data_IF_321707618345
#
_entry.id   IF_321707618345
#
_cell.length_a   1.000
_cell.length_b   1.000
_cell.length_c   1.000
_cell.angle_alpha   90.00
_cell.angle_beta   90.00
_cell.angle_gamma   90.00
#
_symmetry.space_group_name_H-M   'P 1'
#
loop_
_entity.id
_entity.type
_entity.pdbx_description
1 polymer ?
#
# COMPACT_ATOMS: atom_id res chain seq x y z
N UNK A 1 14.46 9.73 -5.59
CA UNK A 1 13.13 9.87 -5.34
C UNK A 1 12.68 10.84 -4.43
N UNK A 2 13.07 10.19 -2.75
CA UNK A 2 12.86 10.72 -1.75
C UNK A 2 13.62 12.51 -1.79
N UNK A 3 14.84 12.55 -1.94
CA UNK A 3 15.56 13.95 -2.36
C UNK A 3 14.74 14.80 -3.16
N UNK A 4 14.42 14.38 -4.17
CA UNK A 4 13.89 15.10 -5.11
C UNK A 4 12.49 16.04 -5.12
N UNK A 5 11.33 15.05 -4.47
CA UNK A 5 10.23 15.20 -3.76
C UNK A 5 9.91 15.81 -2.67
N UNK A 6 11.19 15.76 -1.80
CA UNK A 6 11.44 16.99 -0.38
C UNK A 6 11.68 18.24 -0.86
N UNK A 7 12.79 18.09 -2.11
CA UNK A 7 12.77 19.86 -2.38
C UNK A 7 11.88 20.58 -3.76
N UNK A 8 10.59 19.72 -3.74
CA UNK A 8 9.40 20.00 -4.23
C UNK A 8 8.11 19.69 -3.16
N UNK A 9 8.63 20.14 -2.00
CA UNK A 9 7.72 20.14 -1.26
C UNK A 9 6.67 19.39 -0.77
N UNK A 10 6.91 17.57 -1.22
CA UNK A 10 6.39 16.82 -0.87
C UNK A 10 7.01 16.82 0.62
N UNK A 11 6.04 16.11 1.07
CA UNK A 11 5.98 15.91 2.60
C UNK A 11 5.95 14.48 3.34
N UNK A 12 5.26 13.43 2.30
CA UNK A 12 4.89 12.54 2.36
C UNK A 12 5.16 11.51 1.11
N UNK A 13 5.69 10.47 1.17
CA UNK A 13 5.93 9.52 -0.22
C UNK A 13 5.49 7.98 0.45
N UNK A 14 4.81 6.85 -0.75
CA UNK A 14 4.14 5.86 -0.76
C UNK A 14 5.37 4.69 -1.45
N UNK A 15 6.02 3.88 -1.26
CA UNK A 15 6.90 2.88 -2.14
C UNK A 15 6.39 1.69 -1.70
N UNK A 16 6.59 0.34 -2.91
CA UNK A 16 5.81 -1.09 -2.77
C UNK A 16 7.23 -1.95 -2.67
N UNK A 17 7.74 -1.87 -4.28
CA UNK A 17 8.57 -2.95 -4.69
C UNK A 17 10.32 -2.81 -4.13
N UNK A 18 10.09 -3.46 -2.79
CA UNK A 18 11.25 -3.49 -2.08
C UNK A 18 11.36 -5.39 -1.88
N UNK A 19 13.06 -5.48 -1.48
CA UNK A 19 13.10 -7.06 -1.60
C UNK A 19 12.15 -7.50 -0.13
N UNK A 20 11.70 -9.02 -0.45
CA UNK A 20 10.77 -8.92 0.20
C UNK A 20 11.44 -9.72 1.99
N UNK A 21 12.72 -9.61 1.45
CA UNK A 21 13.03 -9.98 3.59
C UNK A 21 13.50 -8.76 4.15
N UNK A 22 13.44 -7.68 3.32
CA UNK A 22 13.74 -5.62 3.76
C UNK A 22 12.10 -5.65 4.39
N UNK A 23 10.91 -6.18 3.65
CA UNK A 23 9.56 -5.75 3.98
C UNK A 23 9.67 -7.06 5.25
N UNK A 24 10.04 -7.79 5.36
CA UNK A 24 9.80 -8.48 6.68
C UNK A 24 10.50 -8.48 7.46
N UNK A 25 12.27 -7.85 7.49
CA UNK A 25 12.50 -7.49 8.21
C UNK A 25 12.05 -5.91 9.24
N UNK A 26 12.02 -5.44 8.14
CA UNK A 26 10.91 -4.14 8.95
C UNK A 26 9.58 -4.51 9.64
N UNK A 27 9.28 -5.11 8.44
CA UNK A 27 7.65 -5.33 9.64
C UNK A 27 7.89 -6.14 10.55
N UNK A 28 8.49 -6.63 10.59
CA UNK A 28 8.81 -7.38 12.88
C UNK A 28 9.26 -6.44 13.41
N UNK A 29 9.66 -5.37 13.14
CA UNK A 29 10.28 -4.15 13.85
C UNK A 29 9.03 -2.56 13.73
N UNK A 30 8.04 -2.85 12.86
CA UNK A 30 7.60 -1.50 13.03
C UNK A 30 7.43 -0.54 12.31
N UNK A 31 8.95 -0.64 11.50
CA UNK A 31 9.83 0.21 10.39
C UNK A 31 9.34 -0.02 9.33
N UNK A 32 7.98 -0.53 9.16
CA UNK A 32 7.71 0.03 7.71
C UNK A 32 7.39 1.75 7.37
N UNK A 33 7.36 2.17 8.49
CA UNK A 33 7.32 3.82 8.55
C UNK A 33 8.71 4.66 8.79
N UNK A 34 8.88 5.29 7.68
CA UNK A 34 10.57 6.00 8.48
C UNK A 34 10.65 7.22 7.98
N UNK A 35 11.49 8.48 8.35
CA UNK A 35 11.95 9.07 7.78
C UNK A 35 13.34 8.74 6.78
N UNK A 36 12.76 8.46 5.64
CA UNK A 36 13.84 8.52 4.50
C UNK A 36 14.73 9.81 4.44
N UNK A 37 16.11 9.38 4.57
CA UNK A 37 17.19 10.56 4.77
C UNK A 37 18.38 10.00 3.69
N UNK A 38 18.54 11.30 2.91
CA UNK A 38 20.01 11.33 2.07
C UNK A 38 21.47 10.79 3.17
N UNK A 39 21.97 9.71 2.23
CA UNK A 39 23.14 9.19 3.73
C UNK A 39 24.12 10.24 4.23
N UNK A 40 23.92 11.13 3.43
CA UNK A 40 25.17 12.74 3.71
C UNK A 40 24.72 13.33 4.63
N UNK A 41 23.17 13.53 4.72
CA UNK A 41 22.01 14.41 5.97
C UNK A 41 22.78 13.82 7.20
N UNK A 42 23.40 15.16 7.74
CA UNK A 42 23.58 14.74 9.29
C UNK A 42 22.08 15.64 10.00
N UNK A 43 21.96 16.51 9.84
CA UNK A 43 20.59 17.02 10.16
C UNK A 43 19.58 17.51 9.58
N UNK A 44 19.20 16.17 9.33
CA UNK A 44 17.37 15.59 8.77
C UNK A 44 17.11 16.48 7.80
N UNK A 45 17.27 17.95 6.85
CA UNK A 45 17.22 18.36 6.16
C UNK A 45 16.15 18.13 4.76
N UNK A 46 16.71 16.88 4.56
CA UNK A 46 16.06 15.50 3.43
C UNK A 46 14.74 15.14 3.80
N UNK A 47 15.17 14.70 4.94
CA UNK A 47 13.85 13.71 5.62
C UNK A 47 12.38 13.98 4.75
N UNK A 48 11.68 13.10 4.36
CA UNK A 48 10.63 13.02 3.87
C UNK A 48 9.89 11.72 4.33
N UNK A 49 8.58 11.67 5.03
CA UNK A 49 8.31 10.88 5.71
C UNK A 49 7.95 9.63 4.61
N UNK A 50 7.92 8.30 4.54
CA UNK A 50 8.22 6.58 3.51
C UNK A 50 7.16 6.06 4.65
N UNK A 51 5.96 5.55 3.47
CA UNK A 51 4.95 4.26 3.93
C UNK A 51 5.78 3.42 2.91
N UNK A 52 6.47 2.25 3.43
CA UNK A 52 6.39 1.00 2.52
C UNK A 52 5.58 0.01 2.63
N UNK A 53 4.43 -0.29 1.90
CA UNK A 53 3.84 -1.55 1.81
C UNK A 53 4.12 -2.94 2.36
N UNK A 54 3.57 -3.41 3.48
CA UNK A 54 4.21 -4.93 3.77
C UNK A 54 3.93 -6.16 3.29
N UNK A 55 3.63 -5.86 1.70
CA UNK A 55 2.97 -7.25 0.93
C UNK A 55 3.61 -7.27 -0.35
N UNK A 56 3.69 -8.97 -0.66
CA UNK A 56 4.47 -9.12 -2.16
C UNK A 56 4.12 -8.29 -3.31
N UNK A 57 2.40 -7.68 -3.48
CA UNK A 57 1.88 -6.76 -4.78
C UNK A 57 1.06 -5.67 -4.37
N UNK A 58 0.42 -4.69 -4.76
CA UNK A 58 -0.35 -3.99 -5.22
C UNK A 58 -1.65 -4.58 -5.63
N UNK A 59 -1.95 -5.38 -5.75
CA UNK A 59 -3.61 -6.09 -6.27
C UNK A 59 -4.33 -6.13 -5.05
N UNK A 60 -5.36 -5.90 -4.86
CA UNK A 60 -6.74 -6.12 -3.56
C UNK A 60 -6.14 -7.52 -2.83
N UNK A 61 -5.66 -9.02 -3.67
CA UNK A 61 -5.20 -10.16 -2.05
C UNK A 61 -4.02 -9.77 -1.82
N UNK A 62 -3.29 -8.69 -2.17
CA UNK A 62 -1.69 -8.59 -1.69
C UNK A 62 -2.19 -7.11 -0.87
N UNK A 63 -3.10 -6.59 -0.24
CA UNK A 63 -3.34 -5.34 0.04
C UNK A 63 -3.74 -5.27 1.14
N UNK A 64 -5.24 -6.15 1.40
CA UNK A 64 -6.16 -6.11 2.78
C UNK A 64 -5.50 -6.83 3.46
N UNK A 65 -4.77 -7.81 3.56
CA UNK A 65 -4.19 -8.17 4.97
C UNK A 65 -3.01 -9.06 4.35
N UNK A 66 -2.20 -10.17 5.66
CA UNK A 66 -1.38 -11.33 5.14
C UNK A 66 -1.98 -12.37 4.52
N UNK A 67 -3.49 -13.05 4.77
CA UNK A 67 -3.92 -14.21 3.75
C UNK A 67 -4.26 -13.54 2.21
N UNK A 68 -3.99 -13.70 1.28
CA UNK A 68 -4.40 -13.56 0.18
C UNK A 68 -5.95 -13.97 -0.64
N UNK A 69 -5.65 -15.59 -0.03
CA UNK A 69 -6.82 -16.09 0.02
C UNK A 69 -8.36 -15.51 0.56
N UNK A 70 -8.09 -14.98 2.01
CA UNK A 70 -9.49 -13.94 2.40
C UNK A 70 -9.53 -12.57 1.74
N UNK A 71 -8.38 -12.17 1.53
CA UNK A 71 -8.41 -10.67 0.38
C UNK A 71 -8.99 -10.95 -0.92
N UNK A 72 -8.71 -11.81 -1.57
CA UNK A 72 -9.11 -12.34 -2.96
C UNK A 72 -10.58 -11.79 -2.77
N UNK A 73 -11.24 -12.57 -2.19
CA UNK A 73 -12.22 -12.79 -1.64
C UNK A 73 -13.45 -11.01 -1.23
N UNK A 74 -12.67 -10.74 -1.23
CA UNK A 74 -12.89 -8.89 -1.30
C UNK A 74 -12.84 -8.22 -2.44
N UNK A 75 -12.44 -8.58 -3.39
CA UNK A 75 -11.96 -8.13 -4.86
C UNK A 75 -13.24 -8.25 -5.68
N UNK A 76 -14.39 -7.75 -5.51
CA UNK A 76 -15.99 -8.14 -6.21
C UNK A 76 -15.56 -8.12 -7.81
N UNK A 77 -14.61 -7.78 -8.19
CA UNK A 77 -14.23 -7.92 -9.98
C UNK A 77 -14.53 -9.45 -10.22
N UNK A 78 -13.93 -10.36 -9.19
CA UNK A 78 -13.32 -11.84 -9.28
C UNK A 78 -14.58 -12.52 -9.03
N UNK A 79 -15.89 -11.57 -8.73
CA UNK A 79 -17.01 -12.54 -8.72
C UNK A 79 -17.62 -13.44 -9.35
N UNK A 80 -18.16 -14.80 -8.92
CA UNK A 80 -18.47 -15.52 -10.44
C UNK A 80 -19.25 -15.06 -11.71
N UNK A 81 -18.70 -15.44 -12.72
CA UNK A 81 -19.14 -14.97 -13.71
C UNK A 81 -18.28 -13.70 -14.37
N UNK A 82 -17.24 -13.30 -13.82
CA UNK A 82 -15.94 -13.08 -14.11
C UNK A 82 -14.88 -14.08 -14.91
N UNK A 83 -14.09 -13.44 -16.09
CA UNK A 83 -13.05 -13.78 -16.34
C UNK A 83 -11.72 -14.02 -15.64
N UNK A 84 -12.22 -12.75 -14.67
CA UNK A 84 -11.18 -13.10 -13.25
C UNK A 84 -11.73 -14.24 -11.93
N UNK A 85 -10.53 -14.87 -12.16
CA UNK A 85 -10.94 -15.76 -10.74
C UNK A 85 -10.12 -15.28 -9.41
N UNK A 86 -10.36 -15.95 -8.38
CA UNK A 86 -9.33 -16.19 -6.99
C UNK A 86 -8.31 -17.75 -6.99
N UNK A 87 -7.41 -17.11 -7.44
CA UNK A 87 -5.98 -18.56 -7.66
C UNK A 87 -5.89 -19.29 -6.39
N UNK A 88 -6.74 -18.61 -5.23
CA UNK A 88 -7.04 -19.86 -3.72
C UNK A 88 -8.20 -20.58 -4.07
N UNK A 89 -8.64 -20.39 -5.52
CA UNK A 89 -9.92 -21.49 -5.15
C UNK A 89 -11.09 -21.38 -4.41
N UNK A 90 -11.12 -19.79 -3.69
CA UNK A 90 -12.41 -19.41 -3.12
C UNK A 90 -12.66 -18.06 -3.35
N UNK A 91 -14.45 -17.67 -4.17
CA UNK A 91 -14.17 -17.05 -4.69
C UNK A 91 -14.75 -15.99 -4.15
N UNK A 92 -14.85 -14.61 -4.38
CA UNK A 92 -15.41 -13.89 -3.66
C UNK A 92 -17.28 -13.62 -3.70
N UNK A 93 -18.15 -13.54 -2.63
CA UNK A 93 -19.47 -13.13 -2.36
C UNK A 93 -20.46 -11.84 -2.32
N UNK A 94 -21.16 -11.43 -3.19
CA UNK A 94 -21.91 -10.19 -2.49
C UNK A 94 -22.14 -10.17 -1.36
N UNK A 95 -21.46 -9.10 -0.60
CA UNK A 95 -22.33 -8.60 0.73
C UNK A 95 -23.65 -8.43 0.58
N UNK A 96 -24.25 -8.84 1.56
CA UNK A 96 -25.82 -9.12 1.51
C UNK A 96 -26.16 -8.87 3.20
N UNK A 97 -27.59 -8.90 3.10
CA UNK A 97 -28.01 -8.77 5.02
C UNK A 97 -27.51 -9.55 6.02
N UNK A 98 -27.86 -10.68 5.34
CA UNK A 98 -27.36 -12.05 5.29
C UNK A 98 -25.91 -12.64 6.34
N UNK A 99 -25.24 -12.02 4.91
CA UNK A 99 -23.50 -12.45 5.49
C UNK A 99 -22.67 -11.14 5.98
N UNK A 100 -22.81 -9.91 5.87
CA UNK A 100 -22.09 -8.79 6.30
C UNK A 100 -21.46 -8.91 7.25
N UNK A 101 -22.38 -9.78 8.46
CA UNK A 101 -21.63 -9.67 9.84
C UNK A 101 -20.43 -10.48 9.72
N UNK A 102 -20.88 -11.49 8.90
CA UNK A 102 -19.38 -12.77 8.77
C UNK A 102 -18.50 -12.10 7.80
N UNK A 103 -18.87 -11.48 6.94
CA UNK A 103 -17.90 -10.65 5.57
C UNK A 103 -16.99 -9.85 6.39
N UNK A 104 -17.81 -8.76 7.16
CA UNK A 104 -16.95 -7.53 8.15
C UNK A 104 -16.07 -8.19 8.90
N UNK A 105 -16.61 -9.15 10.22
CA UNK A 105 -15.27 -9.74 10.88
C UNK A 105 -13.87 -10.43 10.05
N UNK A 106 -14.14 -10.82 9.54
CA UNK A 106 -13.14 -11.89 8.65
C UNK A 106 -12.61 -10.63 7.79
N UNK A 107 -12.58 -9.65 7.21
CA UNK A 107 -11.91 -8.76 6.45
C UNK A 107 -11.50 -7.80 7.37
N UNK A 108 -12.25 -7.02 8.68
CA UNK A 108 -11.50 -6.89 9.97
C UNK A 108 -10.03 -7.72 10.35
N UNK A 109 -10.47 -8.58 10.67
CA UNK A 109 -8.95 -9.59 11.06
C UNK A 109 -8.12 -9.34 10.10
N UNK A 110 -8.21 -9.26 8.65
CA UNK A 110 -7.13 -8.98 7.85
C UNK A 110 -6.59 -7.48 7.89
N UNK A 111 -7.24 -6.52 8.30
CA UNK A 111 -7.26 -5.46 8.31
C UNK A 111 -6.12 -5.13 10.05
N UNK A 112 -6.82 -5.67 10.51
CA UNK A 112 -6.03 -5.94 12.27
C UNK A 112 -4.37 -6.57 12.35
N UNK A 113 -4.69 -7.93 11.31
CA UNK A 113 -2.85 -8.24 11.25
C UNK A 113 -2.13 -7.37 10.36
N UNK A 114 -3.06 -6.72 9.33
CA UNK A 114 -1.99 -5.69 8.99
C UNK A 114 -1.70 -4.16 9.64
N UNK A 115 -2.61 -3.47 10.86
CA UNK A 115 -2.32 -2.77 11.43
C UNK A 115 -1.41 -3.00 12.11
N UNK A 116 -1.17 -4.21 12.57
CA UNK A 116 0.04 -4.59 13.80
C UNK A 116 1.60 -5.11 13.50
N UNK A 117 1.67 -4.24 11.63
CA UNK A 117 3.03 -3.89 11.31
C UNK A 117 3.14 -2.65 10.78
N UNK A 118 2.58 -1.93 11.40
CA UNK A 118 2.85 -0.25 11.67
C UNK A 118 2.55 0.73 13.05
N UNK A 119 2.45 1.67 13.67
CA UNK A 119 2.91 2.25 14.67
C UNK A 119 1.29 3.04 14.86
N UNK A 120 0.88 3.63 14.11
CA UNK A 120 -0.52 4.08 14.58
C UNK A 120 -2.13 3.38 14.25
N UNK A 121 -2.80 3.80 14.83
CA UNK A 121 -4.27 3.05 14.58
C UNK A 121 -4.58 3.51 13.16
N UNK A 122 -4.27 3.89 11.91
CA UNK A 122 -4.65 4.48 10.80
C UNK A 122 -3.71 3.48 9.94
N UNK A 123 -4.69 2.93 9.10
CA UNK A 123 -4.79 1.94 8.24
C UNK A 123 -4.90 2.02 7.03
N UNK A 124 -3.51 1.86 6.24
CA UNK A 124 -3.94 2.28 4.43
C UNK A 124 -4.19 1.30 3.87
N UNK A 125 -5.04 1.00 3.36
CA UNK A 125 -5.62 -0.40 1.98
C UNK A 125 -5.98 0.02 0.90
N UNK A 126 -4.99 -0.02 -0.40
CA UNK A 126 -5.37 -0.40 -1.36
C UNK A 126 -6.34 -0.77 -2.09
N UNK A 127 -6.94 -0.44 -3.15
CA UNK A 127 -8.17 -0.78 -3.44
C UNK A 127 -8.01 -1.33 -4.93
N UNK A 128 -7.01 -1.75 -6.02
CA UNK A 128 -6.91 -1.43 -7.17
C UNK A 128 -5.92 -2.75 -7.57
N UNK A 129 -5.63 -2.79 -8.92
CA UNK A 129 -4.80 -3.22 -9.84
C UNK A 129 -4.49 -2.61 -10.88
N UNK A 130 -3.86 -3.50 -11.71
CA UNK A 130 -3.93 -2.94 -13.57
C UNK A 130 -5.02 -2.48 -14.17
N UNK A 131 -5.24 -1.22 -14.53
CA UNK A 131 -6.49 -0.90 -15.07
C UNK A 131 -7.80 -1.41 -14.67
N UNK A 132 -7.88 -1.26 -13.40
CA UNK A 132 -9.14 -1.03 -12.83
C UNK A 132 -10.03 0.05 -12.68
N UNK A 133 -10.97 0.06 -12.73
CA UNK A 133 -12.14 0.96 -12.73
C UNK A 133 -12.68 1.57 -14.06
N UNK A 134 -12.58 0.72 -14.84
CA UNK A 134 -12.56 0.96 -16.60
C UNK A 134 -14.52 1.56 -16.48
N UNK A 135 -14.86 0.97 -15.65
CA UNK A 135 -16.74 0.93 -16.47
C UNK A 135 -17.58 1.25 -15.37
N UNK A 136 -18.44 1.71 -14.87
CA UNK A 136 -19.46 1.90 -14.36
C UNK A 136 -19.91 0.48 -13.42
N UNK A 137 -19.89 -0.54 -14.14
CA UNK A 137 -20.42 -2.15 -13.60
C UNK A 137 -19.39 -2.33 -12.52
N UNK A 138 -18.23 -2.25 -12.86
CA UNK A 138 -17.18 -2.67 -11.67
C UNK A 138 -17.21 -1.58 -10.82
N UNK A 139 -17.29 -0.13 -10.95
CA UNK A 139 -17.32 1.01 -9.88
C UNK A 139 -18.21 0.10 -8.93
N UNK A 140 -19.49 0.18 -9.38
CA UNK A 140 -21.00 -0.06 -8.53
C UNK A 140 -20.45 -1.22 -8.08
N UNK A 141 -19.72 -2.76 -8.51
CA UNK A 141 -19.69 -3.80 -7.13
C UNK A 141 -18.41 -3.22 -6.14
N UNK A 142 -17.68 -2.99 -6.93
CA UNK A 142 -16.59 -2.30 -5.42
C UNK A 142 -17.49 -1.35 -4.30
N UNK A 143 -17.72 -0.38 -4.72
CA UNK A 143 -18.51 0.23 -4.20
C UNK A 143 -19.44 0.23 -3.14
N UNK A 144 -20.91 -0.71 -3.58
CA UNK A 144 -21.98 -0.69 -2.88
C UNK A 144 -21.75 -1.76 -1.85
N UNK A 145 -20.60 -3.02 -2.30
CA UNK A 145 -20.46 -4.38 -1.89
C UNK A 145 -19.58 -3.89 -0.44
N UNK A 146 -18.27 -2.49 -0.80
CA UNK A 146 -17.85 -2.07 0.53
C UNK A 146 -18.47 -0.80 1.48
N UNK A 147 -19.40 -0.41 0.65
CA UNK A 147 -19.76 0.67 1.64
C UNK A 147 -21.38 -0.13 2.35
N UNK A 148 -21.58 -1.27 2.23
CA UNK A 148 -22.19 -2.01 3.25
C UNK A 148 -21.53 -2.56 4.31
N UNK A 149 -20.04 -2.81 3.97
CA UNK A 149 -19.30 -3.29 4.98
C UNK A 149 -18.87 -1.98 6.29
N UNK A 150 -18.68 -0.81 5.55
CA UNK A 150 -18.78 -0.31 6.43
C UNK A 150 -19.80 0.46 7.13
N UNK A 151 -20.73 0.51 6.78
CA UNK A 151 -22.07 0.67 7.52
C UNK A 151 -22.09 -0.31 8.62
N UNK A 152 -21.83 -1.43 8.26
CA UNK A 152 -22.06 -2.58 9.62
C UNK A 152 -21.11 -2.18 10.20
N UNK A 153 -20.19 -1.57 10.51
CA UNK A 153 -18.48 -1.37 11.03
C UNK A 153 -19.33 -0.22 11.79
N UNK A 154 -19.57 0.95 10.98
CA UNK A 154 -20.48 2.29 11.76
C UNK A 154 -21.69 1.67 13.02
N UNK A 155 -22.57 1.03 12.41
CA UNK A 155 -23.75 0.17 13.43
C UNK A 155 -22.93 -0.60 14.70
N UNK A 156 -21.82 -1.05 14.43
CA UNK A 156 -21.21 -2.26 15.30
C UNK A 156 -20.19 -1.76 16.10
N UNK A 157 -20.29 -0.58 16.85
CA UNK A 157 -19.06 -0.14 17.54
C UNK A 157 -18.17 -1.06 18.36
N UNK A 158 -18.63 -2.11 18.78
CA UNK A 158 -17.64 -3.25 19.72
C UNK A 158 -16.85 -3.82 18.55
N UNK A 159 -16.67 -3.82 17.42
CA UNK A 159 -15.55 -4.04 16.52
C UNK A 159 -14.60 -3.47 16.69
N UNK A 160 -14.45 -2.19 16.88
CA UNK A 160 -13.81 -1.16 17.54
C UNK A 160 -12.75 -0.51 16.08
N UNK A 161 -13.54 -0.53 15.27
CA UNK A 161 -12.84 0.07 14.09
C UNK A 161 -14.00 1.08 12.76
N UNK A 162 -13.03 2.07 11.95
CA UNK A 162 -14.01 2.95 11.40
C UNK A 162 -13.27 2.53 10.04
N UNK A 163 -14.22 2.38 8.70
CA UNK A 163 -13.60 2.04 7.90
C UNK A 163 -14.65 3.08 6.92
N UNK A 164 -13.82 3.38 5.80
CA UNK A 164 -14.44 4.38 4.56
C UNK A 164 -13.43 4.95 3.70
N UNK A 165 -13.97 5.01 2.04
CA UNK A 165 -12.98 5.29 1.23
C UNK A 165 -12.33 6.52 1.48
N UNK A 166 -11.03 6.95 1.27
CA UNK A 166 -10.11 8.08 1.36
C UNK A 166 -9.29 7.66 0.34
N UNK A 167 -8.37 8.81 0.57
CA UNK A 167 -7.50 9.25 -0.73
C UNK A 167 -5.74 8.77 0.15
N UNK A 168 -4.98 8.96 -0.90
CA UNK A 168 -3.67 8.82 -0.01
C UNK A 168 -3.25 9.64 0.88
N UNK A 169 -3.75 11.28 0.39
CA UNK A 169 -3.69 12.45 1.66
C UNK A 169 -4.17 12.58 2.39
N UNK A 170 -5.38 11.54 2.67
CA UNK A 170 -6.36 11.53 3.96
C UNK A 170 -6.09 10.58 4.61
N UNK A 171 -5.45 9.24 4.02
CA UNK A 171 -4.11 8.37 5.02
C UNK A 171 -3.13 9.35 5.62
N UNK A 172 -2.05 10.09 4.87
CA UNK A 172 -1.10 10.46 5.62
C UNK A 172 -1.61 11.53 6.73
N UNK A 173 -2.59 12.59 6.08
CA UNK A 173 -3.37 13.00 6.94
C UNK A 173 -3.96 12.82 8.40
N UNK A 174 -4.03 11.71 8.62
CA UNK A 174 -4.54 10.93 9.59
C UNK A 174 -3.87 10.16 10.57
N UNK A 175 -2.58 9.88 9.98
CA UNK A 175 -1.10 9.63 10.59
C UNK A 175 -0.80 10.44 11.38
N UNK A 176 -0.39 11.63 10.75
CA UNK A 176 -0.18 12.97 11.39
C UNK A 176 -0.72 13.74 12.82
N UNK A 177 -2.40 13.43 12.19
CA UNK A 177 -3.19 13.60 13.60
C UNK A 177 -2.81 13.16 14.60
N UNK A 178 -3.23 11.39 14.14
CA UNK A 178 -2.89 10.83 15.02
C UNK A 178 -1.55 10.61 16.14
N UNK A 179 -0.63 11.15 15.46
CA UNK A 179 0.89 11.37 15.80
C UNK A 179 0.80 12.69 16.75
N UNK A 180 0.25 13.68 16.25
CA UNK A 180 0.29 15.19 17.07
C UNK A 180 1.15 15.70 16.06
N UNK A 181 1.66 15.40 14.67
CA UNK A 181 2.94 15.80 13.95
C UNK A 181 2.50 16.67 13.16
N UNK A 182 2.81 17.69 12.51
CA UNK A 182 2.95 18.90 11.36
C UNK A 182 3.03 18.10 10.55
N UNK A 183 2.41 18.47 9.13
CA UNK A 183 2.83 17.78 7.64
C UNK A 183 4.46 17.89 7.43
N UNK A 184 5.77 17.08 7.41
CA UNK A 184 6.86 17.55 7.04
C UNK A 184 7.62 17.43 8.44
N UNK A 185 6.98 17.14 9.53
CA UNK A 185 8.43 16.67 10.43
C UNK A 185 8.02 15.78 10.57
N UNK A 186 8.98 14.94 11.37
CA UNK A 186 9.37 13.45 11.64
C UNK A 186 8.36 13.13 12.92
N UNK A 187 7.44 12.26 12.71
CA UNK A 187 6.71 11.99 13.45
C UNK A 187 6.68 11.13 14.82
N UNK A 188 7.23 10.95 15.96
CA UNK A 188 7.60 9.83 17.05
C UNK A 188 6.42 9.05 16.90
N UNK A 189 7.05 7.73 16.96
CA UNK A 189 8.35 7.04 16.98
C UNK A 189 9.23 6.33 15.55
N UNK A 190 9.18 7.64 14.60
CA UNK A 190 8.97 6.59 13.24
C UNK A 190 11.10 6.59 13.47
N UNK A 191 11.97 5.75 12.85
CA UNK A 191 13.18 5.74 12.88
C UNK A 191 13.47 6.83 11.27
N UNK A 192 14.67 6.92 11.45
CA UNK A 192 15.04 7.40 10.19
C UNK A 192 16.03 6.00 9.67
N UNK A 193 15.71 6.00 8.34
CA UNK A 193 16.19 5.37 7.41
C UNK A 193 16.80 5.91 6.09
N UNK A 194 18.45 5.63 6.01
CA UNK A 194 19.32 6.22 5.05
C UNK A 194 19.46 4.87 3.96
N UNK A 195 19.29 4.79 2.70
CA UNK A 195 19.84 3.42 1.89
C UNK A 195 19.21 3.71 0.53
N UNK A 196 19.01 2.80 -0.05
CA UNK A 196 18.47 2.90 -1.70
C UNK A 196 18.13 1.34 -1.10
N UNK A 197 17.09 1.05 -2.02
CA UNK A 197 16.50 -0.53 -1.98
C UNK A 197 16.85 -1.67 -3.22
N UNK A 198 17.82 -1.37 -4.07
CA UNK A 198 18.57 -2.10 -4.99
C UNK A 198 19.22 -3.03 -3.90
N UNK A 199 19.30 -4.32 -4.83
CA UNK A 199 18.52 -4.72 -6.12
C UNK A 199 17.25 -5.60 -5.93
N UNK A 200 15.80 -5.26 -6.33
CA UNK A 200 14.55 -5.55 -5.64
C UNK A 200 14.77 -7.20 -6.62
N UNK A 201 14.19 -8.41 -5.55
CA UNK A 201 13.68 -9.43 -5.41
C UNK A 201 11.74 -9.65 -5.27
N UNK A 202 11.49 -10.53 -5.95
CA UNK A 202 10.05 -10.18 -5.57
C UNK A 202 9.47 -11.86 -4.61
N UNK A 203 10.53 -12.49 -5.00
CA UNK A 203 10.75 -14.05 -4.71
C UNK A 203 12.28 -14.47 -4.27
N UNK A 204 12.07 -15.54 -3.93
CA UNK A 204 13.32 -16.52 -3.91
C UNK A 204 14.85 -15.83 -4.18
N UNK A 205 15.64 -16.07 -5.54
CA UNK A 205 16.39 -16.04 -6.03
C UNK A 205 16.45 -14.77 -7.39
N UNK A 206 15.14 -14.78 -7.24
CA UNK A 206 14.54 -13.84 -8.80
C UNK A 206 14.98 -12.39 -8.38
N UNK A 207 16.31 -12.06 -8.58
CA UNK A 207 16.53 -10.30 -8.52
C UNK A 207 16.30 -9.73 -9.95
N UNK A 208 16.03 -8.17 -9.97
CA UNK A 208 15.31 -7.98 -10.92
C UNK A 208 16.50 -6.99 -11.34
N UNK A 209 17.69 -7.76 -11.38
CA UNK A 209 18.79 -6.96 -12.11
C UNK A 209 18.72 -6.72 -13.70
N UNK A 210 18.48 -7.74 -14.02
CA UNK A 210 18.48 -7.87 -15.69
C UNK A 210 18.19 -6.49 -16.59
N UNK A 211 16.46 -5.77 -15.81
CA UNK A 211 16.22 -4.53 -16.60
C UNK A 211 17.11 -3.18 -16.37
N UNK A 212 17.92 -3.41 -15.77
CA UNK A 212 19.38 -2.62 -15.83
C UNK A 212 20.30 -2.30 -17.24
N UNK A 213 20.14 -3.21 -18.12
CA UNK A 213 20.80 -3.86 -19.32
C UNK A 213 19.55 -4.20 -20.38
N UNK A 214 18.97 -4.16 -19.98
CA UNK A 214 17.38 -4.97 -21.15
C UNK A 214 17.42 -3.28 -22.06
N UNK A 215 17.26 -3.61 -23.37
CA UNK A 215 17.13 -2.85 -24.09
C UNK A 215 18.10 -1.62 -24.27
N UNK A 216 19.23 -1.71 -24.68
CA UNK A 216 20.71 -0.88 -24.30
C UNK A 216 20.86 0.16 -25.00
N UNK A 217 20.43 0.28 -26.22
CA UNK A 217 20.27 1.11 -27.17
C UNK A 217 19.12 1.99 -26.96
N UNK A 218 18.00 1.94 -26.20
CA UNK A 218 17.05 2.88 -25.91
C UNK A 218 17.72 3.79 -24.38
N UNK A 219 18.37 2.71 -23.34
CA UNK A 219 19.02 3.34 -22.83
C UNK A 219 20.38 4.24 -22.90
N UNK A 220 21.07 4.02 -23.62
CA UNK A 220 21.73 5.41 -24.57
C UNK A 220 21.25 6.51 -25.33
N UNK A 221 19.85 6.08 -25.90
CA UNK A 221 18.91 7.15 -26.32
C UNK A 221 18.38 8.14 -25.51
N UNK A 222 18.11 7.93 -24.48
CA UNK A 222 17.73 8.48 -23.37
C UNK A 222 18.77 9.09 -22.70
N UNK A 223 19.76 9.02 -22.81
CA UNK A 223 20.97 9.95 -22.34
C UNK A 223 21.31 11.29 -23.14
N UNK A 224 21.40 10.49 -24.89
CA UNK A 224 21.46 11.91 -25.69
C UNK A 224 20.53 12.63 -25.58
N UNK A 225 19.47 11.70 -25.27
CA UNK A 225 18.13 12.96 -25.88
C UNK A 225 18.22 13.99 -24.45
N UNK A 226 18.24 13.32 -23.29
CA UNK A 226 18.31 14.27 -22.12
C UNK A 226 19.19 15.23 -22.65
N UNK A 227 20.54 15.29 -22.62
CA UNK A 227 21.62 16.26 -23.13
C UNK A 227 21.22 17.57 -24.21
N UNK A 228 20.07 16.75 -25.06
CA UNK A 228 19.79 17.94 -26.21
C UNK A 228 18.54 18.80 -26.16
N UNK A 229 18.03 18.15 -24.28
CA UNK A 229 17.14 18.57 -23.99
C UNK A 229 17.80 20.18 -22.99
N UNK A 230 18.24 19.62 -22.20
CA UNK A 230 18.93 21.13 -21.53
C UNK A 230 19.94 22.42 -22.23
#
# INVERSE_FOLDING_TARGET
MAYLLKRSNFHSMLIQRVHYSIKKHLARNTALEFMWRQHWDSDGSTDIYTHMMPFYSYDVPHTCGPEPAVCCQFDFRRLPGSPYRCPWHIDPKPITSQNVAERTRTILDQWKKKASLYKTNVVLVPLGDDFRYQGPEEFNLQFDNYEKIFRHLAETPELGAEGSFGTLSDYFSAVYADTATQPGHAPPPFPSLSGDFFSYADRDDHYWSGYYTSRPFQKNLDRVLEHNLR
#
